data_IF_524627270986
#
_entry.id   IF_524627270986
#
_cell.length_a   1.000
_cell.length_b   1.000
_cell.length_c   1.000
_cell.angle_alpha   90.00
_cell.angle_beta   90.00
_cell.angle_gamma   90.00
#
_symmetry.space_group_name_H-M   'P 1'
#
loop_
_entity.id
_entity.type
_entity.pdbx_description
1 polymer ?
#
# COMPACT_ATOMS: atom_id res chain seq x y z
N UNK A 1 4.37 -6.56 7.10
CA UNK A 1 2.74 -6.98 6.43
C UNK A 1 3.33 -8.13 5.18
N UNK A 2 3.83 -7.72 4.19
CA UNK A 2 4.08 -8.97 2.98
C UNK A 2 4.87 -10.47 3.73
N UNK A 3 5.43 -10.61 5.01
CA UNK A 3 5.84 -11.66 5.30
C UNK A 3 5.23 -12.45 5.80
N UNK A 4 4.18 -11.78 6.63
CA UNK A 4 2.56 -12.19 7.74
C UNK A 4 1.63 -12.82 6.02
N UNK A 5 1.41 -12.02 5.12
CA UNK A 5 0.39 -12.29 4.01
C UNK A 5 1.01 -13.46 2.99
N UNK A 6 2.44 -13.68 3.03
CA UNK A 6 3.15 -14.80 2.44
C UNK A 6 3.21 -15.99 3.37
N UNK A 7 2.98 -15.95 4.47
CA UNK A 7 3.15 -16.69 5.49
C UNK A 7 4.76 -17.23 5.65
N UNK A 8 5.64 -15.78 5.69
CA UNK A 8 7.21 -16.08 5.39
C UNK A 8 7.91 -16.36 7.44
N UNK A 9 8.55 -17.88 7.38
CA UNK A 9 8.92 -18.26 8.51
C UNK A 9 8.76 -17.61 9.74
N UNK A 10 7.89 -17.90 10.79
CA UNK A 10 8.31 -16.54 11.77
C UNK A 10 9.74 -16.62 12.37
N UNK A 11 9.96 -15.34 13.07
CA UNK A 11 11.13 -14.97 13.80
C UNK A 11 11.15 -15.93 14.86
N UNK A 12 12.19 -16.28 15.71
CA UNK A 12 11.53 -16.32 17.09
C UNK A 12 10.93 -16.37 18.10
N UNK A 13 10.02 -16.41 18.91
CA UNK A 13 9.36 -16.19 20.01
C UNK A 13 9.52 -15.41 20.64
N UNK A 14 10.48 -15.28 20.84
CA UNK A 14 11.23 -14.05 21.94
C UNK A 14 10.98 -12.90 21.26
N UNK A 15 11.23 -12.62 19.92
CA UNK A 15 11.28 -11.62 18.79
C UNK A 15 9.92 -10.86 18.41
N UNK A 16 10.06 -10.06 17.77
CA UNK A 16 9.06 -9.00 17.74
C UNK A 16 8.47 -9.52 15.81
N UNK A 17 7.40 -10.28 16.05
CA UNK A 17 6.88 -11.12 14.78
C UNK A 17 5.78 -10.16 14.06
N UNK A 18 5.66 -10.67 12.56
CA UNK A 18 5.88 -9.91 11.12
C UNK A 18 4.41 -8.95 11.42
N UNK A 19 3.54 -9.46 11.53
CA UNK A 19 1.88 -8.61 11.87
C UNK A 19 2.24 -7.69 13.07
N UNK A 20 2.69 -7.66 14.31
CA UNK A 20 2.73 -7.28 14.78
C UNK A 20 3.63 -5.60 14.52
N UNK A 21 4.86 -5.86 13.72
CA UNK A 21 5.80 -5.23 13.10
C UNK A 21 4.70 -3.83 12.25
N UNK A 22 3.49 -4.43 11.33
CA UNK A 22 3.36 -3.84 10.25
C UNK A 22 1.87 -3.19 11.36
N UNK A 23 1.64 -3.79 12.36
CA UNK A 23 0.65 -2.44 13.22
C UNK A 23 1.52 -2.46 14.22
N UNK A 24 2.74 -2.11 14.60
CA UNK A 24 3.21 -1.02 15.23
C UNK A 24 3.74 -0.03 14.34
N UNK A 25 4.32 0.10 13.07
CA UNK A 25 4.24 0.68 12.07
C UNK A 25 2.93 1.81 12.14
N UNK A 26 1.61 0.99 10.99
CA UNK A 26 0.55 1.83 11.42
C UNK A 26 -0.05 2.35 12.33
N UNK A 27 0.49 1.77 13.74
CA UNK A 27 -0.30 2.35 15.27
C UNK A 27 0.85 3.99 14.88
N UNK A 28 1.45 4.09 14.88
CA UNK A 28 2.55 4.93 14.81
C UNK A 28 2.78 6.36 13.51
N UNK A 29 1.87 5.66 12.91
CA UNK A 29 1.42 6.42 11.83
C UNK A 29 -0.27 6.59 12.06
N UNK A 30 -1.02 6.26 12.62
CA UNK A 30 -2.09 6.50 13.14
C UNK A 30 -1.89 7.95 14.15
N UNK A 31 -0.91 7.78 14.69
CA UNK A 31 -0.95 8.84 15.92
C UNK A 31 -1.31 10.36 15.91
N UNK A 32 -2.19 10.74 16.75
CA UNK A 32 -2.52 12.01 16.47
C UNK A 32 -1.79 13.07 16.19
N UNK A 33 -0.75 12.85 16.63
CA UNK A 33 1.15 13.91 16.39
C UNK A 33 1.54 14.23 14.78
N UNK A 34 0.80 13.08 14.41
CA UNK A 34 1.06 12.84 12.95
C UNK A 34 -0.14 13.33 11.75
N UNK A 35 -0.99 13.59 12.33
CA UNK A 35 -2.62 14.40 11.69
C UNK A 35 -2.89 15.54 12.24
N UNK A 36 -2.44 16.73 11.73
CA UNK A 36 -2.97 17.75 11.77
C UNK A 36 -3.70 18.37 11.05
N UNK A 37 -4.36 19.57 11.35
CA UNK A 37 -5.44 20.23 10.25
C UNK A 37 -4.53 21.00 9.28
N UNK A 38 -3.75 20.90 9.16
CA UNK A 38 -2.96 21.41 7.61
C UNK A 38 -3.47 20.95 6.59
N UNK A 39 -4.13 21.47 5.33
CA UNK A 39 -4.48 20.91 4.36
C UNK A 39 -5.83 19.62 4.42
N UNK A 40 -6.41 20.19 5.51
CA UNK A 40 -7.86 19.31 5.83
C UNK A 40 -7.25 18.09 6.53
N UNK A 41 -6.06 17.93 7.08
CA UNK A 41 -5.20 16.67 7.31
C UNK A 41 -4.19 16.17 6.91
N UNK A 42 -4.25 14.69 6.96
CA UNK A 42 -3.27 13.63 5.74
C UNK A 42 -1.39 13.86 6.60
N UNK A 43 -0.93 13.01 6.12
CA UNK A 43 0.65 13.07 6.89
C UNK A 43 1.15 14.01 6.09
N UNK A 44 2.43 14.24 6.65
CA UNK A 44 3.69 15.01 6.27
C UNK A 44 4.48 14.24 5.73
N UNK A 45 5.36 13.96 4.88
CA UNK A 45 6.49 13.46 4.28
C UNK A 45 7.05 12.94 5.55
N UNK A 46 8.07 13.93 6.29
CA UNK A 46 8.93 13.48 7.83
C UNK A 46 8.32 13.09 8.57
N UNK A 47 8.64 12.86 9.54
CA UNK A 47 8.20 12.24 11.07
C UNK A 47 8.68 13.21 12.03
N UNK A 48 10.18 13.72 11.89
CA UNK A 48 10.92 14.55 12.85
C UNK A 48 10.95 16.47 11.99
N UNK A 49 10.33 16.87 13.09
CA UNK A 49 9.74 18.12 12.50
C UNK A 49 11.21 19.28 12.20
N UNK A 50 12.25 18.53 12.60
CA UNK A 50 13.38 19.94 12.02
C UNK A 50 13.95 18.78 10.54
N UNK A 51 13.22 17.98 10.12
CA UNK A 51 14.08 17.34 8.55
C UNK A 51 13.25 18.26 7.56
N UNK A 52 14.52 18.88 6.33
CA UNK A 52 13.58 18.78 5.29
C UNK A 52 12.55 18.39 4.57
N UNK A 53 11.77 18.98 4.22
CA UNK A 53 10.63 18.58 3.84
C UNK A 53 9.18 18.04 4.86
N UNK A 54 9.58 18.19 6.05
CA UNK A 54 8.57 18.47 7.39
C UNK A 54 7.07 18.90 6.65
N UNK A 55 7.56 20.51 5.84
CA UNK A 55 6.61 21.30 5.26
C UNK A 55 5.56 20.21 4.36
N UNK A 56 6.04 19.46 3.72
CA UNK A 56 5.90 18.66 2.47
C UNK A 56 4.89 17.98 2.76
N UNK A 57 3.57 17.37 2.00
CA UNK A 57 2.66 16.74 2.52
C UNK A 57 2.19 15.57 1.01
N UNK A 58 2.68 14.32 1.12
CA UNK A 58 3.18 13.72 -0.12
C UNK A 58 2.46 12.29 0.05
N UNK A 59 2.45 12.42 -1.45
CA UNK A 59 1.20 11.19 -2.07
C UNK A 59 2.03 9.46 -0.98
N UNK A 60 3.18 9.62 -1.07
CA UNK A 60 3.66 8.38 -0.90
C UNK A 60 3.60 8.10 0.33
N UNK A 61 3.88 9.05 1.72
CA UNK A 61 3.78 8.61 3.13
C UNK A 61 2.13 8.08 3.45
N UNK A 62 1.28 8.76 2.44
CA UNK A 62 -0.35 8.65 3.03
C UNK A 62 -0.44 7.31 2.11
N UNK A 63 -0.10 6.75 1.28
CA UNK A 63 -0.41 6.14 0.20
C UNK A 63 0.26 4.57 0.77
N UNK A 64 1.31 4.67 1.94
CA UNK A 64 1.91 3.69 2.31
C UNK A 64 0.77 2.82 3.63
N UNK A 65 0.56 4.72 4.47
CA UNK A 65 -0.43 4.14 5.61
C UNK A 65 -1.85 3.49 4.77
N UNK A 66 -2.59 4.04 4.06
CA UNK A 66 -3.42 3.35 3.44
C UNK A 66 -2.96 2.06 2.89
N UNK A 67 -1.92 2.09 2.31
CA UNK A 67 -1.82 0.60 1.91
C UNK A 67 -1.94 -0.52 3.27
N UNK A 68 -0.87 0.03 4.00
CA UNK A 68 -1.02 -0.85 5.00
C UNK A 68 -2.18 -1.23 5.85
N UNK A 69 -3.53 -0.09 6.16
CA UNK A 69 -4.28 -0.03 6.39
C UNK A 69 -5.42 -0.88 5.77
N UNK A 70 -5.41 -1.05 4.37
CA UNK A 70 -6.23 -1.79 3.85
C UNK A 70 -5.75 -3.48 3.97
N UNK A 71 -4.07 -3.62 3.75
CA UNK A 71 -3.62 -4.62 4.22
C UNK A 71 -4.21 -5.47 5.85
N UNK A 72 -3.89 -4.28 6.78
CA UNK A 72 -4.18 -4.78 8.18
C UNK A 72 -5.86 -5.17 8.42
N UNK A 73 -6.66 -4.52 7.50
CA UNK A 73 -8.12 -4.72 7.82
C UNK A 73 -8.81 -6.11 7.20
N UNK A 74 -7.79 -6.52 6.02
CA UNK A 74 -8.19 -7.66 5.20
C UNK A 74 -7.71 -9.01 6.04
N UNK A 75 -6.37 -8.66 6.67
CA UNK A 75 -5.75 -9.83 7.67
C UNK A 75 -6.31 -10.09 8.96
N UNK A 76 -6.43 -9.18 9.61
CA UNK A 76 -6.96 -9.10 10.89
C UNK A 76 -8.70 -8.91 10.91
N UNK A 77 -9.29 -8.60 9.91
CA UNK A 77 -10.94 -8.71 10.06
C UNK A 77 -11.14 -7.07 10.72
N UNK A 78 -10.78 -6.23 11.50
CA UNK A 78 -10.79 -5.25 11.83
C UNK A 78 -10.69 -3.48 11.27
N UNK A 79 -12.34 -3.55 11.26
CA UNK A 79 -12.79 -2.33 10.40
C UNK A 79 -11.94 -1.31 10.58
N UNK A 80 -11.67 -0.85 11.85
CA UNK A 80 -10.81 0.53 12.35
C UNK A 80 -9.98 0.70 11.38
N UNK A 81 -9.08 -0.68 10.77
CA UNK A 81 -8.01 -0.32 9.92
C UNK A 81 -8.54 0.19 8.81
N UNK A 82 -9.71 -0.31 7.90
CA UNK A 82 -10.38 -0.02 6.61
C UNK A 82 -10.89 1.34 6.77
N UNK A 83 -11.56 1.74 7.60
CA UNK A 83 -11.98 3.39 7.82
C UNK A 83 -10.97 4.11 7.96
N UNK A 84 -9.96 4.00 8.47
CA UNK A 84 -8.30 4.91 8.18
C UNK A 84 -7.94 4.92 7.05
N UNK A 85 -8.07 3.82 6.34
CA UNK A 85 -7.66 3.64 4.76
C UNK A 85 -8.62 4.69 3.66
N UNK A 86 -9.97 4.56 3.80
CA UNK A 86 -10.67 4.93 3.45
C UNK A 86 -10.68 6.37 3.88
N UNK A 87 -10.67 7.03 4.82
CA UNK A 87 -10.72 8.26 5.34
C UNK A 87 -8.82 9.11 4.40
N UNK A 88 -8.21 8.32 4.54
CA UNK A 88 -6.92 8.63 3.68
C UNK A 88 -7.11 8.67 2.40
N UNK A 89 -8.07 7.33 1.55
CA UNK A 89 -8.03 7.71 0.21
C UNK A 89 -9.00 9.20 -0.04
N UNK A 90 -9.99 9.77 0.70
CA UNK A 90 -11.06 10.48 0.22
C UNK A 90 -10.12 11.61 0.65
N UNK A 91 -9.41 12.08 1.76
CA UNK A 91 -8.00 13.09 1.54
C UNK A 91 -7.21 13.20 0.51
N UNK A 92 -6.74 12.08 -0.42
CA UNK A 92 -5.81 12.41 -0.82
C UNK A 92 -6.64 12.83 -2.77
N UNK A 93 -7.60 12.52 -2.73
CA UNK A 93 -8.55 12.70 -3.86
C UNK A 93 -9.39 14.46 -2.86
N UNK A 94 -9.22 14.76 -2.27
CA UNK A 94 -10.27 15.88 -1.71
C UNK A 94 -8.85 16.85 -2.16
N UNK A 95 -7.47 16.14 -1.53
CA UNK A 95 -6.61 17.62 -2.02
C UNK A 95 -6.31 17.81 -3.17
N UNK A 96 -6.61 16.85 -4.01
CA UNK A 96 -6.29 16.90 -6.09
C UNK A 96 -5.11 16.02 -5.70
N UNK A 97 -4.64 15.35 -5.17
CA UNK A 97 -3.54 14.59 -5.12
C UNK A 97 -3.98 13.15 -6.13
N UNK A 98 -5.15 12.63 -6.39
CA UNK A 98 -6.07 12.04 -7.08
C UNK A 98 -6.70 12.94 -7.98
N UNK A 99 -6.48 13.45 -9.51
CA UNK A 99 -6.99 14.48 -10.35
C UNK A 99 -8.72 13.53 -10.78
N UNK A 100 -9.54 14.27 -11.26
CA UNK A 100 -10.70 13.47 -11.55
C UNK A 100 -10.52 12.50 -13.11
N UNK A 101 -9.35 12.72 -14.03
CA UNK A 101 -8.42 11.93 -14.75
C UNK A 101 -7.61 10.69 -14.42
N UNK A 102 -7.61 10.50 -12.43
CA UNK A 102 -7.21 9.48 -11.99
C UNK A 102 -5.55 9.76 -11.86
N UNK A 103 -5.32 10.84 -12.78
CA UNK A 103 -3.64 11.31 -12.20
C UNK A 103 -3.12 10.93 -10.71
N UNK A 104 -2.19 10.47 -10.30
CA UNK A 104 -1.58 10.44 -9.20
C UNK A 104 -0.21 11.41 -9.10
N UNK A 105 -0.25 12.43 -8.78
CA UNK A 105 0.48 13.43 -8.19
C UNK A 105 1.53 13.21 -7.01
N UNK A 106 2.71 14.28 -6.60
CA UNK A 106 3.59 13.76 -6.00
C UNK A 106 3.30 14.31 -4.33
N UNK A 107 2.68 15.24 -4.24
CA UNK A 107 2.60 16.34 -3.42
C UNK A 107 2.65 17.68 -3.46
N UNK A 108 2.28 18.65 -2.19
CA UNK A 108 2.47 19.22 -2.54
C UNK A 108 2.55 20.07 -0.34
N UNK A 109 3.33 21.40 -0.33
CA UNK A 109 3.53 22.22 0.52
C UNK A 109 1.98 22.79 1.37
N UNK A 110 2.33 22.85 3.04
CA UNK A 110 1.44 22.97 4.06
C UNK A 110 1.43 24.62 3.79
N UNK A 111 2.38 25.85 3.79
CA UNK A 111 2.48 27.14 3.77
C UNK A 111 1.56 27.20 1.95
N UNK A 112 0.88 26.48 1.03
CA UNK A 112 0.08 26.96 0.44
C UNK A 112 -1.37 26.15 0.63
N UNK A 113 -1.64 25.87 1.44
CA UNK A 113 -3.05 24.70 1.94
C UNK A 113 -2.56 23.26 1.09
N UNK A 114 -1.70 22.81 0.34
CA UNK A 114 -1.57 21.89 -0.57
C UNK A 114 -1.97 22.18 -1.84
N UNK A 115 -2.17 22.99 -2.29
CA UNK A 115 -2.50 24.07 -3.57
C UNK A 115 -1.33 24.11 -4.84
N UNK A 116 -0.16 23.86 -4.09
CA UNK A 116 0.82 24.04 -5.05
C UNK A 116 1.75 22.41 -5.28
N UNK A 117 0.70 21.94 -6.36
CA UNK A 117 0.57 20.12 -6.52
C UNK A 117 1.60 20.47 -7.13
N UNK A 118 2.80 19.59 -6.88
CA UNK A 118 3.85 18.92 -7.75
C UNK A 118 3.00 18.03 -8.54
N UNK A 119 3.06 18.25 -9.72
CA UNK A 119 2.69 17.39 -11.30
C UNK A 119 3.57 15.82 -11.13
N UNK A 120 4.71 15.94 -10.49
CA UNK A 120 5.33 14.87 -10.96
C UNK A 120 4.69 13.44 -10.68
N UNK A 121 4.71 12.76 -12.18
CA UNK A 121 3.86 11.03 -12.00
C UNK A 121 4.92 10.01 -11.70
N UNK A 122 5.02 9.41 -10.35
CA UNK A 122 6.14 8.25 -10.25
C UNK A 122 5.18 6.94 -9.85
N UNK A 123 5.78 5.96 -10.96
CA UNK A 123 4.79 4.76 -10.75
C UNK A 123 4.38 4.18 -9.46
N UNK A 124 5.07 3.78 -8.19
CA UNK A 124 4.55 3.42 -7.36
C UNK A 124 3.43 4.00 -6.29
N UNK A 125 3.50 5.61 -6.97
CA UNK A 125 2.33 6.37 -5.95
C UNK A 125 0.79 6.01 -6.77
N UNK A 126 0.59 5.52 -8.01
CA UNK A 126 0.11 5.19 -8.42
C UNK A 126 -0.38 3.36 -8.25
N UNK A 127 0.48 2.60 -7.99
CA UNK A 127 0.78 1.63 -7.95
C UNK A 127 0.60 0.93 -6.33
N UNK A 128 1.02 1.91 -5.41
CA UNK A 128 0.32 1.59 -4.08
C UNK A 128 -0.47 1.84 -3.53
N UNK A 129 -1.36 2.47 -3.82
CA UNK A 129 -2.89 3.13 -4.40
C UNK A 129 -3.50 1.78 -4.53
N UNK A 130 -3.03 1.62 -5.78
CA UNK A 130 -4.06 0.74 -6.70
C UNK A 130 -3.76 -1.02 -5.83
N UNK A 131 -2.72 -1.16 -5.14
CA UNK A 131 -2.45 -2.87 -4.40
C UNK A 131 -3.33 -2.03 -3.06
N UNK A 132 -3.79 -0.85 -2.64
CA UNK A 132 -4.92 -0.99 -1.25
C UNK A 132 -5.97 -0.67 -1.91
N UNK A 133 -6.37 -0.28 -2.35
CA UNK A 133 -7.96 -0.29 -3.30
C UNK A 133 -8.03 -1.70 -3.24
N UNK A 134 -7.42 -2.38 -4.07
CA UNK A 134 -7.45 -3.89 -4.47
C UNK A 134 -7.73 -4.29 -3.15
N UNK A 135 -7.44 -4.40 -1.90
CA UNK A 135 -7.11 -4.96 -0.78
C UNK A 135 -8.15 -4.75 0.06
N UNK A 136 -8.68 -3.56 -0.39
CA UNK A 136 -9.88 -2.66 0.58
C UNK A 136 -11.24 -3.68 -0.07
N UNK A 137 -11.39 -3.55 -1.40
CA UNK A 137 -12.20 -4.27 -2.43
C UNK A 137 -12.66 -5.45 -2.23
N UNK A 138 -11.68 -6.37 -1.73
CA UNK A 138 -11.46 -7.94 -1.14
C UNK A 138 -11.65 -7.92 0.06
N UNK A 139 -11.54 -6.82 1.03
CA UNK A 139 -12.03 -6.99 2.01
C UNK A 139 -13.57 -6.79 2.25
N UNK A 140 -13.96 -5.48 1.72
CA UNK A 140 -14.95 -4.90 1.83
C UNK A 140 -16.50 -5.06 0.91
N UNK A 141 -16.09 -5.82 -0.33
CA UNK A 141 -16.77 -6.03 -1.68
C UNK A 141 -17.52 -4.75 -2.18
N UNK A 142 -17.19 -3.46 -2.04
CA UNK A 142 -18.08 -2.80 -2.48
C UNK A 142 -17.64 -2.20 -3.83
N UNK A 143 -18.70 -2.00 -4.45
CA UNK A 143 -18.79 -1.38 -6.24
C UNK A 143 -17.93 -0.46 -5.94
N UNK A 144 -18.00 1.11 -4.91
CA UNK A 144 -16.55 1.86 -4.95
C UNK A 144 -15.23 1.39 -5.28
N UNK A 145 -15.11 0.67 -4.44
CA UNK A 145 -13.66 -0.04 -5.01
C UNK A 145 -13.26 -0.60 -6.02
N UNK A 146 -14.00 -1.08 -6.78
CA UNK A 146 -14.06 -2.03 -8.44
C UNK A 146 -13.72 -0.79 -9.09
N UNK A 147 -14.85 0.51 -9.06
CA UNK A 147 -15.01 1.56 -9.97
C UNK A 147 -13.31 2.68 -9.72
N UNK A 148 -13.02 2.40 -8.57
CA UNK A 148 -12.05 3.02 -7.85
C UNK A 148 -10.39 2.22 -8.64
N UNK A 149 -10.57 0.98 -8.60
CA UNK A 149 -9.66 0.20 -9.47
C UNK A 149 -9.74 0.39 -10.62
N UNK A 150 -10.65 0.19 -11.19
CA UNK A 150 -10.87 0.08 -12.45
C UNK A 150 -10.34 1.58 -13.27
N UNK A 151 -10.50 2.83 -12.72
CA UNK A 151 -10.18 3.99 -13.35
C UNK A 151 -8.68 4.32 -13.30
N UNK A 152 -8.17 4.00 -11.95
CA UNK A 152 -7.07 4.11 -11.49
C UNK A 152 -6.00 3.02 -12.08
N UNK A 153 -6.31 1.85 -12.64
CA UNK A 153 -5.56 1.25 -13.44
C UNK A 153 -5.41 1.49 -14.88
N UNK A 154 -6.39 1.79 -15.92
CA UNK A 154 -6.29 2.45 -17.22
C UNK A 154 -5.63 3.61 -17.40
N UNK A 155 -5.34 4.35 -16.29
CA UNK A 155 -4.42 5.69 -15.96
C UNK A 155 -3.14 4.86 -15.69
N UNK A 156 -3.18 4.08 -14.76
CA UNK A 156 -1.61 3.84 -14.70
C UNK A 156 -0.99 3.42 -15.83
N UNK A 157 -2.17 1.99 -16.48
CA UNK A 157 -1.43 1.81 -17.83
C UNK A 157 -1.05 2.99 -19.11
N UNK A 158 -1.94 4.03 -18.89
CA UNK A 158 -1.57 4.98 -19.90
C UNK A 158 -0.41 5.72 -19.58
N UNK A 159 -0.43 5.80 -18.26
CA UNK A 159 1.03 6.86 -18.10
C UNK A 159 2.27 6.13 -17.96
N UNK A 160 1.99 4.62 -17.41
CA UNK A 160 3.69 3.95 -16.85
C UNK A 160 3.87 2.80 -17.90
N UNK A 161 2.91 2.46 -18.97
CA UNK A 161 3.71 1.76 -19.63
C UNK A 161 3.97 1.73 -21.27
N UNK A 162 4.65 2.40 -21.58
CA UNK A 162 4.90 3.03 -23.19
C UNK A 162 5.36 1.90 -23.90
N UNK A 163 3.91 1.66 -24.46
CA UNK A 163 4.42 0.49 -25.63
C UNK A 163 4.12 -0.97 -24.93
N UNK A 164 3.41 -1.24 -23.92
CA UNK A 164 3.04 -2.45 -22.97
C UNK A 164 4.71 -2.35 -22.22
N UNK A 165 5.53 -1.67 -21.77
CA UNK A 165 6.29 -1.80 -21.02
C UNK A 165 7.06 -0.46 -20.17
N UNK A 166 6.98 -1.48 -18.69
CA UNK A 166 6.98 0.02 -17.51
C UNK A 166 7.77 1.14 -17.66
N UNK A 167 7.83 2.10 -17.65
CA UNK A 167 8.20 3.28 -17.76
C UNK A 167 8.03 4.51 -16.51
N UNK A 168 9.36 5.23 -16.09
CA UNK A 168 9.16 6.36 -15.51
C UNK A 168 9.02 7.74 -16.26
N UNK A 169 7.78 7.91 -16.27
CA UNK A 169 7.66 9.00 -17.09
C UNK A 169 8.83 10.86 -16.39
N UNK A 170 8.60 10.41 -15.35
CA UNK A 170 9.39 11.59 -15.11
C UNK A 170 10.68 11.57 -14.76
N UNK A 171 11.70 10.54 -15.28
CA UNK A 171 12.92 10.94 -15.12
C UNK A 171 13.87 9.75 -16.16
N UNK A 172 12.60 9.09 -16.83
CA UNK A 172 12.99 7.87 -18.07
C UNK A 172 13.96 9.02 -19.10
N UNK A 173 12.76 9.28 -19.34
CA UNK A 173 13.40 10.14 -21.26
C UNK A 173 14.54 10.54 -21.11
N UNK A 174 14.99 11.43 -19.83
CA UNK A 174 16.47 12.87 -19.96
C UNK A 174 17.15 11.56 -19.02
N UNK A 175 17.17 10.33 -18.48
CA UNK A 175 17.95 9.57 -17.48
C UNK A 175 18.51 9.72 -16.38
N UNK A 176 17.43 10.65 -15.66
CA UNK A 176 17.80 11.77 -14.42
C UNK A 176 17.07 11.28 -12.97
N UNK A 177 17.09 9.61 -13.15
CA UNK A 177 16.46 9.65 -12.64
C UNK A 177 17.50 9.07 -11.14
N UNK A 178 17.08 9.25 -9.69
CA UNK A 178 17.32 9.21 -8.87
C UNK A 178 17.68 7.66 -8.09
N UNK A 179 18.59 7.14 -7.50
CA UNK A 179 18.49 5.59 -6.71
C UNK A 179 17.16 5.25 -6.16
N UNK A 180 16.60 6.40 -5.65
CA UNK A 180 14.97 5.49 -5.69
C UNK A 180 14.35 5.57 -6.87
N UNK A 181 14.59 6.04 -7.25
CA UNK A 181 13.31 6.10 -8.49
C UNK A 181 13.62 4.76 -9.60
N UNK A 182 15.33 4.00 -9.37
CA UNK A 182 15.75 3.06 -10.34
C UNK A 182 14.70 2.04 -9.36
N UNK A 183 14.11 2.00 -8.31
CA UNK A 183 13.35 0.95 -7.78
C UNK A 183 11.66 1.02 -8.09
N UNK A 184 11.44 1.97 -8.75
CA UNK A 184 9.59 1.90 -8.65
C UNK A 184 8.99 0.87 -9.77
N UNK A 185 9.55 0.62 -10.63
CA UNK A 185 9.24 -0.60 -11.94
C UNK A 185 9.32 -1.39 -11.18
N UNK A 186 10.07 -1.90 -10.34
CA UNK A 186 9.77 -3.33 -9.65
C UNK A 186 8.79 -3.29 -8.60
N UNK A 187 8.27 -2.16 -8.22
CA UNK A 187 7.17 -2.03 -7.20
C UNK A 187 5.83 -2.68 -8.02
N UNK A 188 6.14 -1.57 -9.21
CA UNK A 188 5.25 -1.51 -10.22
C UNK A 188 4.15 -2.80 -10.61
N UNK A 189 5.55 -3.58 -10.92
CA UNK A 189 5.28 -4.90 -11.44
C UNK A 189 4.72 -5.55 -10.44
N UNK A 190 5.32 -5.71 -8.76
CA UNK A 190 4.91 -6.88 -7.96
C UNK A 190 3.11 -6.39 -6.93
N UNK A 191 3.18 -5.32 -6.93
CA UNK A 191 2.02 -4.94 -6.97
C UNK A 191 0.57 -4.93 -7.66
N UNK A 192 0.76 -4.74 -9.04
CA UNK A 192 -0.04 -4.73 -9.72
C UNK A 192 -0.51 -6.30 -9.91
N UNK A 193 0.78 -7.20 -9.50
CA UNK A 193 0.85 -8.75 -9.79
C UNK A 193 -0.29 -8.87 -8.52
N UNK A 194 -0.50 -8.52 -7.08
CA UNK A 194 -1.12 -8.55 -5.98
C UNK A 194 -2.45 -8.31 -6.30
N UNK A 195 -2.94 -6.99 -7.12
CA UNK A 195 -4.09 -6.63 -8.06
C UNK A 195 -4.37 -7.60 -8.25
N UNK A 196 -3.95 -8.26 -9.33
CA UNK A 196 -4.77 -9.00 -10.35
C UNK A 196 -5.11 -10.56 -9.50
N UNK A 197 -4.83 -10.56 -8.08
CA UNK A 197 -5.05 -11.84 -7.39
C UNK A 197 -6.21 -11.07 -6.76
N UNK A 198 -6.39 -10.36 -6.08
CA UNK A 198 -7.47 -9.58 -4.74
C UNK A 198 -8.48 -9.51 -5.80
N UNK A 199 -8.49 -8.81 -7.12
CA UNK A 199 -9.50 -8.01 -7.54
C UNK A 199 -9.37 -8.82 -9.32
N UNK A 200 -9.79 -10.28 -9.33
CA UNK A 200 -9.71 -10.73 -10.27
C UNK A 200 -9.94 -10.32 -11.61
N UNK A 201 -11.03 -9.31 -11.65
CA UNK A 201 -11.78 -8.75 -12.75
C UNK A 201 -10.62 -8.11 -13.55
N UNK A 202 -9.23 -7.57 -12.87
CA UNK A 202 -8.21 -7.10 -13.36
C UNK A 202 -7.34 -7.74 -14.25
N UNK A 203 -7.13 -8.86 -14.09
CA UNK A 203 -6.06 -10.08 -14.25
C UNK A 203 -6.24 -10.05 -16.23
N UNK A 204 -6.70 -10.58 -16.67
CA UNK A 204 -6.85 -10.10 -18.23
C UNK A 204 -6.39 -8.71 -19.22
N UNK A 205 -6.08 -7.61 -18.01
CA UNK A 205 -5.02 -6.65 -18.11
C UNK A 205 -3.94 -6.82 -17.76
N UNK A 206 -4.02 -7.25 -16.67
CA UNK A 206 -2.54 -6.93 -16.07
C UNK A 206 -1.78 -7.87 -16.68
N UNK A 207 -2.16 -9.14 -16.48
CA UNK A 207 -1.12 -10.11 -16.30
C UNK A 207 -0.30 -10.12 -17.87
N UNK A 208 -1.42 -9.95 -19.08
CA UNK A 208 -0.57 -10.00 -20.40
C UNK A 208 0.46 -8.67 -20.37
N UNK A 209 0.60 -7.79 -20.17
CA UNK A 209 1.03 -6.18 -19.68
C UNK A 209 1.87 -6.78 -19.33
N UNK A 210 2.56 -7.24 -17.69
CA UNK A 210 2.95 -7.53 -17.14
C UNK A 210 4.33 -8.56 -17.94
N UNK A 211 3.53 -9.43 -18.23
CA UNK A 211 4.55 -10.54 -19.20
C UNK A 211 5.08 -9.69 -20.27
N UNK A 212 4.70 -8.99 -21.15
CA UNK A 212 5.20 -8.04 -22.05
C UNK A 212 6.49 -7.03 -21.03
N UNK A 213 6.45 -6.39 -20.14
CA UNK A 213 6.82 -5.37 -19.62
C UNK A 213 8.62 -6.22 -19.40
N UNK A 214 8.15 -7.63 -18.39
CA UNK A 214 9.16 -8.15 -18.00
C UNK A 214 10.11 -8.87 -18.98
N UNK A 215 9.41 -9.65 -20.50
CA UNK A 215 10.38 -9.48 -21.86
C UNK A 215 11.47 -8.55 -22.19
N UNK A 216 10.90 -7.86 -22.31
CA UNK A 216 11.26 -6.34 -22.38
C UNK A 216 12.63 -5.92 -21.33
N UNK A 217 12.20 -5.86 -20.11
CA UNK A 217 13.12 -6.18 -18.79
C UNK A 217 14.65 -7.08 -19.48
N UNK A 218 14.11 -8.21 -19.42
CA UNK A 218 15.04 -9.35 -19.48
C UNK A 218 15.95 -9.14 -20.75
N UNK A 219 15.48 -8.70 -21.72
CA UNK A 219 16.25 -8.06 -23.22
C UNK A 219 17.13 -7.14 -22.74
N UNK A 220 16.85 -5.86 -21.46
CA UNK A 220 18.32 -5.69 -21.29
C UNK A 220 19.23 -6.00 -20.17
N UNK A 221 18.99 -6.96 -19.89
CA UNK A 221 20.07 -7.90 -18.99
C UNK A 221 21.29 -8.36 -20.05
N UNK A 222 21.91 -7.39 -20.63
CA UNK A 222 23.34 -8.25 -21.14
C UNK A 222 24.85 -7.11 -20.93
N UNK A 223 24.33 -6.46 -19.99
CA UNK A 223 25.62 -5.57 -19.86
C UNK A 223 26.54 -6.02 -18.66
N UNK A 224 28.09 -5.25 -18.12
CA UNK A 224 28.64 -5.79 -17.43
C UNK A 224 29.95 -6.70 -17.79
N UNK A 225 30.48 -6.67 -16.76
CA UNK A 225 31.45 -7.94 -16.73
C UNK A 225 30.88 -9.32 -16.76
N UNK A 226 29.98 -9.44 -16.45
CA UNK A 226 29.09 -10.82 -15.98
C UNK A 226 28.36 -10.87 -17.37
N UNK A 227 28.10 -10.15 -18.37
CA UNK A 227 27.52 -10.25 -19.80
C UNK A 227 25.75 -10.66 -18.96
N UNK A 228 25.23 -10.02 -17.98
CA UNK A 228 24.07 -10.18 -17.25
C UNK A 228 23.24 -9.17 -16.54
N UNK A 229 24.29 -8.15 -15.96
CA UNK A 229 24.12 -7.24 -15.90
C UNK A 229 22.68 -6.38 -16.28
N UNK A 230 21.39 -5.98 -15.34
CA UNK A 230 20.11 -5.63 -16.45
C UNK A 230 20.37 -3.60 -16.51
N UNK A 231 19.92 -3.27 -17.08
CA UNK A 231 19.87 -2.04 -17.32
C UNK A 231 18.30 -1.28 -16.90
N UNK A 232 18.40 0.13 -16.85
CA UNK A 232 16.72 0.22 -16.41
C UNK A 232 15.86 0.77 -17.69
N UNK A 233 16.30 1.30 -18.84
CA UNK A 233 15.71 1.31 -19.98
C UNK A 233 15.20 0.48 -20.80
N UNK A 234 14.08 -0.10 -20.11
CA UNK A 234 13.34 -1.54 -20.89
C UNK A 234 12.95 -1.16 -22.14
N UNK A 235 12.36 0.12 -22.27
CA UNK A 235 11.72 1.00 -23.96
C UNK A 235 13.14 0.68 -24.61
N UNK A 236 14.12 1.23 -24.53
CA UNK A 236 15.41 1.34 -25.41
C UNK A 236 15.94 -0.11 -26.09
N UNK A 237 16.59 1.18 -27.01
CA UNK A 237 16.92 -0.61 -28.29
C UNK A 237 18.11 -1.37 -27.59
N UNK A 238 19.10 -0.76 -26.90
CA UNK A 238 20.04 -1.60 -26.04
C UNK A 238 20.49 -0.68 -24.90
N UNK A 239 21.44 -1.60 -23.75
CA UNK A 239 21.53 -1.74 -22.49
C UNK A 239 21.99 -0.25 -22.57
N UNK A 240 21.41 0.76 -21.53
CA UNK A 240 21.54 2.34 -21.29
C UNK A 240 23.27 2.49 -20.16
N UNK A 241 23.76 1.42 -19.88
CA UNK A 241 25.00 1.48 -18.71
C UNK A 241 24.48 1.87 -17.58
N UNK A 242 23.17 2.19 -16.60
CA UNK A 242 22.33 2.00 -15.56
C UNK A 242 22.62 1.13 -15.35
N UNK A 243 23.42 0.68 -14.10
CA UNK A 243 23.30 -0.64 -13.56
C UNK A 243 23.23 -0.34 -12.14
N UNK A 244 22.57 -1.13 -11.27
CA UNK A 244 22.71 -0.95 -9.73
C UNK A 244 21.66 -2.07 -8.73
N UNK A 245 21.46 -1.61 -7.68
CA UNK A 245 21.13 -2.37 -7.09
C UNK A 245 19.56 -2.22 -7.34
N UNK A 246 18.52 -1.01 -7.44
CA UNK A 246 17.36 -0.78 -7.71
C UNK A 246 16.99 -1.31 -9.17
N UNK A 247 17.88 -1.36 -10.15
CA UNK A 247 17.73 -2.17 -11.92
C UNK A 247 17.82 -3.65 -11.37
N UNK A 248 18.73 -4.39 -10.66
CA UNK A 248 18.45 -5.49 -10.54
C UNK A 248 17.36 -6.02 -9.50
N UNK A 249 16.69 -5.50 -8.76
CA UNK A 249 15.54 -5.41 -8.02
C UNK A 249 14.36 -5.80 -9.21
N UNK A 250 13.99 -3.78 -9.75
CA UNK A 250 13.36 -3.97 -11.02
C UNK A 250 13.32 -5.59 -11.56
N UNK A 251 14.41 -6.01 -12.58
CA UNK A 251 14.01 -7.00 -13.37
C UNK A 251 13.39 -8.43 -12.30
N UNK A 252 14.18 -8.69 -11.00
CA UNK A 252 14.13 -9.56 -10.26
C UNK A 252 12.44 -9.54 -9.65
N UNK A 253 12.47 -8.32 -9.67
CA UNK A 253 10.62 -8.20 -9.39
C UNK A 253 9.76 -8.73 -10.67
N UNK A 254 10.23 -8.12 -11.52
CA UNK A 254 9.12 -8.42 -12.63
C UNK A 254 9.25 -9.96 -13.32
N UNK A 255 10.23 -10.70 -12.85
CA UNK A 255 10.79 -12.00 -13.59
C UNK A 255 9.87 -12.92 -12.83
N UNK A 256 10.30 -12.72 -11.44
CA UNK A 256 9.63 -13.56 -10.23
C UNK A 256 7.97 -13.28 -10.08
N UNK A 257 7.24 -12.46 -10.24
CA UNK A 257 5.84 -12.08 -10.53
C UNK A 257 5.58 -12.93 -11.70
N UNK A 258 6.33 -13.33 -12.74
CA UNK A 258 5.32 -14.21 -13.91
C UNK A 258 4.97 -15.42 -13.68
N UNK A 259 5.55 -15.82 -12.10
CA UNK A 259 5.08 -17.62 -11.37
C UNK A 259 3.63 -17.13 -10.59
N UNK A 260 3.37 -16.11 -10.82
CA UNK A 260 1.74 -15.70 -9.78
C UNK A 260 0.69 -16.53 -10.60
N UNK A 261 -0.01 -17.66 -9.96
CA UNK A 261 -0.48 -18.60 -10.37
C UNK A 261 0.12 -19.86 -10.53
N UNK A 262 1.17 -19.79 -10.35
CA UNK A 262 1.79 -21.66 -10.48
C UNK A 262 2.45 -21.78 -8.90
N UNK A 263 2.04 -20.99 -8.22
CA UNK A 263 2.66 -21.22 -6.38
C UNK A 263 1.88 -21.77 -5.99
N UNK A 264 0.51 -22.84 -6.11
CA UNK A 264 -0.04 -23.42 -5.73
C UNK A 264 -1.30 -22.49 -5.40
N UNK A 265 -2.74 -23.43 -5.20
CA UNK A 265 -3.54 -22.33 -4.38
C UNK A 265 -3.23 -21.23 -2.98
N UNK A 266 -2.20 -20.68 -3.43
CA UNK A 266 -1.93 -19.89 -2.41
C UNK A 266 -2.85 -18.46 -2.69
N UNK A 267 -4.16 -18.16 -3.06
CA UNK A 267 -5.08 -17.19 -2.84
C UNK A 267 -4.24 -16.45 -1.67
N UNK A 268 -3.73 -15.14 -1.22
CA UNK A 268 -3.30 -14.99 0.13
C UNK A 268 -4.33 -14.97 1.15
N UNK A 269 -4.12 -15.83 1.56
CA UNK A 269 -4.26 -16.68 2.83
C UNK A 269 -4.98 -15.39 3.66
N UNK A 270 -6.30 -15.85 3.92
CA UNK A 270 -7.01 -14.88 5.23
C UNK A 270 -6.79 -15.99 6.41
N UNK A 271 -5.87 -15.43 7.27
CA UNK A 271 -5.88 -16.52 8.18
C UNK A 271 -6.71 -17.04 9.05
N UNK A 272 -7.17 -17.95 9.03
CA UNK A 272 -7.88 -19.05 9.80
C UNK A 272 -7.81 -18.65 11.26
N UNK A 273 -9.44 -17.84 11.94
CA UNK A 273 -9.20 -17.55 13.34
C UNK A 273 -9.24 -18.69 13.96
N UNK A 274 -7.74 -18.46 14.53
CA UNK A 274 -7.29 -19.23 15.51
C UNK A 274 -7.48 -18.73 16.85
N UNK A 275 -8.84 -18.50 17.47
CA UNK A 275 -8.98 -17.85 18.56
C UNK A 275 -8.26 -19.04 19.71
N UNK A 276 -7.57 -18.25 20.56
CA UNK A 276 -6.77 -18.66 21.54
C UNK A 276 -8.35 -18.94 22.64
N UNK A 277 -8.02 -20.29 23.03
CA UNK A 277 -9.32 -20.65 24.01
C UNK A 277 -8.88 -19.81 25.21
N UNK A 278 -10.36 -19.56 25.33
CA UNK A 278 -10.64 -18.91 26.36
C UNK A 278 -10.00 -19.34 27.76
N UNK A 279 -9.15 -18.32 28.17
CA UNK A 279 -8.47 -19.26 29.45
C UNK A 279 -9.72 -18.91 30.76
N UNK A 280 -9.79 -19.61 31.97
CA UNK A 280 -10.45 -19.46 33.02
C UNK A 280 -10.20 -18.14 33.71
N UNK A 281 -9.41 -17.40 33.28
CA UNK A 281 -8.97 -16.29 33.60
C UNK A 281 -9.97 -14.83 32.81
N UNK A 282 -9.85 -15.20 31.49
CA UNK A 282 -10.56 -14.58 30.49
C UNK A 282 -12.17 -14.72 31.26
N UNK A 283 -13.10 -15.63 31.85
CA UNK A 283 -13.65 -16.23 31.62
C UNK A 283 -14.70 -15.52 33.23
N UNK A 284 -13.74 -15.33 33.87
CA UNK A 284 -13.40 -14.95 35.45
C UNK A 284 -13.80 -13.12 35.52
N UNK A 285 -12.32 -12.58 34.24
CA UNK A 285 -12.79 -10.75 34.14
C UNK A 285 -13.58 -10.65 33.94
N UNK A 286 -14.33 -11.19 32.27
CA UNK A 286 -15.67 -11.18 31.44
C UNK A 286 -17.06 -10.81 33.16
N UNK A 287 -17.12 -12.08 33.92
CA UNK A 287 -17.88 -12.52 34.75
C UNK A 287 -17.76 -11.48 35.49
N UNK A 288 -16.82 -10.78 36.29
CA UNK A 288 -16.82 -9.94 37.12
C UNK A 288 -17.04 -8.44 36.73
N UNK A 289 -16.26 -8.24 35.47
CA UNK A 289 -16.92 -6.84 35.05
C UNK A 289 -18.60 -6.85 34.70
N UNK A 290 -19.29 -7.51 34.14
CA UNK A 290 -20.79 -8.00 33.74
C UNK A 290 -21.19 -7.91 35.03
N UNK A 291 -21.00 -7.94 36.27
CA UNK A 291 -21.47 -8.37 37.68
C UNK A 291 -21.63 -6.66 37.99
N UNK A 292 -20.27 -6.00 37.73
CA UNK A 292 -20.53 -4.71 38.36
C UNK A 292 -20.87 -3.83 37.25
N UNK A 293 -21.14 -3.97 36.05
CA UNK A 293 -21.85 -3.15 34.81
C UNK A 293 -23.42 -3.65 35.34
N UNK A 294 -24.07 -4.32 35.89
CA UNK A 294 -25.30 -4.56 36.16
C UNK A 294 -25.40 -4.55 37.38
N UNK A 295 -24.65 -4.38 38.52
CA UNK A 295 -24.56 -3.73 39.98
C UNK A 295 -24.93 -2.19 39.87
N UNK A 296 -24.15 -1.94 39.06
CA UNK A 296 -24.01 0.06 38.76
C UNK A 296 -25.57 0.26 37.90
N UNK A 297 -25.79 -0.54 36.84
CA UNK A 297 -27.59 -0.01 36.27
C UNK A 297 -28.32 0.03 37.29
N UNK A 298 -28.48 -1.22 38.21
CA UNK A 298 -29.58 -1.64 38.75
C UNK A 298 -29.64 -0.33 40.38
N UNK A 299 -27.97 -0.05 40.52
CA UNK A 299 -28.09 0.29 41.48
C UNK A 299 -28.43 2.14 41.61
N UNK A 300 -28.86 2.49 40.04
CA UNK A 300 -28.52 4.01 39.17
C UNK A 300 -30.13 3.86 39.25
N UNK A 301 -30.55 2.59 38.45
CA UNK A 301 -31.96 2.77 38.05
C UNK A 301 -33.26 2.95 39.38
N UNK A 302 -32.21 2.05 40.29
CA UNK A 302 -33.36 1.60 41.90
C UNK A 302 -33.17 3.04 42.65
N UNK A 303 -31.84 3.65 42.69
CA UNK A 303 -32.07 5.84 43.05
C UNK A 303 -32.91 6.35 42.42
N UNK A 304 -32.82 6.04 40.85
CA UNK A 304 -33.76 7.26 40.38
C UNK A 304 -35.66 6.40 40.48
N UNK A 305 -35.56 5.59 40.74
CA UNK A 305 -36.74 4.82 40.93
C UNK A 305 -37.33 5.38 42.82
N UNK A 306 -36.55 5.93 43.10
CA UNK A 306 -36.92 6.21 44.91
C UNK A 306 -37.13 7.72 45.01
N UNK A 307 -36.85 8.66 43.68
CA UNK A 307 -36.94 10.22 44.36
C UNK A 307 -38.55 10.31 43.28
N UNK A 308 -38.83 9.36 43.10
CA UNK A 308 -40.46 9.64 43.06
C UNK A 308 -41.40 9.56 44.03
#
# INVERSE_FOLDING_TARGET
MLAAELNFPNPPSDQPQWLALAQAVWNTQADPDRHDEYCGGGMRWQIPLSNNGYNYKNTIANGCFFNIGARLARFTDNSTYAKHAEDTWDWLVGVGYIDDKWNVYDGAHIETNCTDINKAQFSYNAAVLLQGAAFLYNYTEKDIWQTRINSLLDRTIEVFFEHEVAYEVSCEPELTCTTDMYSFKGYLHRWLNQVSQLAPFTSERIRPLLRTSAEAAIQKCIGGDSGRACGFSWTADAFDGKMGAGQQMNVLAAVSGLLIGSAGPHSLPRPEREHRPLTTGDKAGAGILTALILAAATGTFGWMSWER
#
